data_IF_305788233494
#
_entry.id   IF_305788233494
#
_cell.length_a   1.000
_cell.length_b   1.000
_cell.length_c   1.000
_cell.angle_alpha   90.00
_cell.angle_beta   90.00
_cell.angle_gamma   90.00
#
_symmetry.space_group_name_H-M   'P 1'
#
loop_
_entity.id
_entity.type
_entity.pdbx_description
1 polymer ?
2 polymer ?
3 non-polymer ?
4 non-polymer ?
5 water ?
#
# COMPACT_ATOMS: atom_id res chain seq x y z
N UNK A 2 -13.16 -8.21 -6.35
CA UNK A 2 -12.50 -7.87 -7.64
C UNK A 2 -11.04 -7.52 -7.40
N UNK A 3 -10.24 -7.50 -8.46
CA UNK A 3 -8.83 -7.15 -8.34
C UNK A 3 -8.33 -6.34 -9.53
N UNK A 4 -7.21 -5.65 -9.35
CA UNK A 4 -6.63 -4.82 -10.39
C UNK A 4 -5.92 -5.62 -11.46
N UNK A 5 -6.35 -5.44 -12.71
CA UNK A 5 -5.76 -6.14 -13.84
C UNK A 5 -4.49 -5.43 -14.28
N UNK A 6 -4.60 -4.13 -14.54
CA UNK A 6 -3.48 -3.31 -14.97
C UNK A 6 -3.69 -1.86 -14.57
N UNK A 7 -2.75 -0.99 -14.93
CA UNK A 7 -2.85 0.43 -14.60
C UNK A 7 -2.20 1.27 -15.69
N UNK A 8 -2.99 2.07 -16.38
CA UNK A 8 -2.51 2.91 -17.47
C UNK A 8 -2.25 4.35 -17.00
N UNK A 9 -1.03 4.83 -17.23
CA UNK A 9 -0.65 6.19 -16.84
C UNK A 9 -0.25 7.01 -18.06
N UNK A 10 -0.74 8.25 -18.12
CA UNK A 10 -0.42 9.13 -19.24
C UNK A 10 -0.16 10.55 -18.75
N UNK A 11 1.11 10.94 -18.72
CA UNK A 11 1.49 12.27 -18.28
C UNK A 11 1.38 12.45 -16.78
N UNK A 12 1.28 11.34 -16.05
CA UNK A 12 1.16 11.38 -14.60
C UNK A 12 2.52 11.33 -13.92
N UNK A 13 2.80 12.40 -13.16
CA UNK A 13 4.08 12.55 -12.46
C UNK A 13 5.27 12.18 -13.36
N UNK A 14 6.13 11.25 -12.93
CA UNK A 14 7.29 10.92 -13.75
C UNK A 14 7.05 10.10 -15.03
N UNK A 15 5.80 9.74 -15.29
CA UNK A 15 5.50 8.98 -16.48
C UNK A 15 5.17 9.96 -17.61
N UNK A 16 6.01 9.95 -18.65
CA UNK A 16 5.88 10.86 -19.78
C UNK A 16 4.55 10.91 -20.53
N UNK A 17 4.58 11.39 -21.76
CA UNK A 17 3.38 11.51 -22.59
C UNK A 17 3.03 10.23 -23.31
N UNK A 18 4.02 9.37 -23.47
CA UNK A 18 3.86 8.07 -24.11
C UNK A 18 3.21 7.15 -23.08
N UNK A 19 1.91 6.96 -23.20
CA UNK A 19 1.13 6.11 -22.30
C UNK A 19 1.85 4.86 -21.80
N UNK A 20 1.84 4.66 -20.49
CA UNK A 20 2.49 3.48 -19.91
C UNK A 20 1.44 2.55 -19.27
N UNK A 21 1.59 1.25 -19.54
CA UNK A 21 0.70 0.20 -19.04
C UNK A 21 1.40 -0.63 -17.98
N UNK A 22 0.80 -0.72 -16.78
CA UNK A 22 1.40 -1.49 -15.71
C UNK A 22 0.48 -2.63 -15.26
N UNK A 23 0.82 -3.87 -15.66
CA UNK A 23 0.05 -5.08 -15.32
C UNK A 23 0.37 -5.62 -13.93
N UNK A 24 -0.62 -6.20 -13.26
CA UNK A 24 -0.42 -6.73 -11.92
C UNK A 24 -0.86 -8.17 -11.84
N UNK A 25 -0.23 -8.93 -10.97
CA UNK A 25 -0.64 -10.30 -10.78
C UNK A 25 -1.90 -10.25 -9.93
N UNK A 26 -2.76 -11.24 -10.07
CA UNK A 26 -3.97 -11.27 -9.27
C UNK A 26 -3.56 -11.54 -7.82
N UNK A 27 -2.38 -12.11 -7.67
CA UNK A 27 -1.86 -12.44 -6.34
C UNK A 27 -0.96 -11.43 -5.67
N UNK A 28 0.33 -11.73 -5.67
CA UNK A 28 1.36 -10.91 -5.03
C UNK A 28 2.28 -10.25 -6.07
N UNK A 29 2.26 -8.91 -6.13
CA UNK A 29 3.14 -8.23 -7.07
C UNK A 29 4.19 -7.37 -6.32
N UNK A 30 5.44 -7.49 -6.73
CA UNK A 30 6.53 -6.70 -6.16
C UNK A 30 6.97 -5.68 -7.20
N UNK A 31 7.03 -4.42 -6.77
CA UNK A 31 7.49 -3.35 -7.64
C UNK A 31 8.89 -3.00 -7.14
N UNK A 32 9.89 -3.16 -7.99
CA UNK A 32 11.27 -2.83 -7.60
C UNK A 32 11.82 -1.75 -8.54
N UNK A 33 13.00 -1.23 -8.19
CA UNK A 33 13.63 -0.20 -8.98
C UNK A 33 14.57 0.70 -8.21
N UNK A 34 15.50 1.33 -8.92
CA UNK A 34 16.45 2.25 -8.29
C UNK A 34 15.71 3.34 -7.51
N UNK A 35 16.41 3.95 -6.54
CA UNK A 35 15.81 5.04 -5.79
C UNK A 35 15.52 6.19 -6.79
N UNK A 36 14.35 6.81 -6.64
CA UNK A 36 13.94 7.92 -7.50
C UNK A 36 13.56 7.58 -8.93
N UNK A 37 13.19 6.32 -9.17
CA UNK A 37 12.84 5.88 -10.51
C UNK A 37 11.36 6.00 -10.81
N UNK A 38 10.53 6.04 -9.78
CA UNK A 38 9.10 6.16 -10.02
C UNK A 38 8.24 5.05 -9.44
N UNK A 39 8.75 4.34 -8.44
CA UNK A 39 8.00 3.27 -7.81
C UNK A 39 6.83 3.81 -7.00
N UNK A 40 7.09 4.74 -6.08
CA UNK A 40 5.99 5.31 -5.29
C UNK A 40 4.95 6.07 -6.13
N UNK A 41 5.39 6.66 -7.25
CA UNK A 41 4.47 7.37 -8.12
C UNK A 41 3.34 6.44 -8.62
N UNK A 42 3.65 5.15 -8.72
CA UNK A 42 2.65 4.18 -9.16
C UNK A 42 1.61 4.11 -8.05
N UNK A 43 2.08 4.18 -6.82
CA UNK A 43 1.16 4.16 -5.70
C UNK A 43 0.32 5.43 -5.78
N UNK A 44 0.99 6.54 -6.07
CA UNK A 44 0.29 7.81 -6.18
C UNK A 44 -0.79 7.75 -7.26
N UNK A 45 -0.50 7.05 -8.35
CA UNK A 45 -1.47 6.97 -9.43
C UNK A 45 -2.74 6.27 -8.96
N UNK A 46 -2.59 5.29 -8.07
CA UNK A 46 -3.74 4.56 -7.56
C UNK A 46 -4.56 5.42 -6.61
N UNK A 47 -3.89 6.15 -5.70
CA UNK A 47 -4.58 7.04 -4.78
C UNK A 47 -5.39 8.06 -5.60
N UNK A 48 -4.74 8.62 -6.60
CA UNK A 48 -5.30 9.60 -7.51
C UNK A 48 -6.54 9.13 -8.28
N UNK A 49 -6.42 8.01 -8.99
CA UNK A 49 -7.53 7.50 -9.79
C UNK A 49 -8.74 7.03 -9.01
N UNK A 50 -8.55 6.74 -7.73
CA UNK A 50 -9.64 6.26 -6.88
C UNK A 50 -10.30 7.37 -6.07
N UNK A 51 -10.05 8.62 -6.44
CA UNK A 51 -10.64 9.74 -5.73
C UNK A 51 -9.62 10.51 -4.92
N UNK A 52 -8.42 10.63 -5.48
CA UNK A 52 -7.33 11.33 -4.83
C UNK A 52 -7.73 12.60 -4.12
N UNK A 53 -7.95 12.46 -2.82
CA UNK A 53 -8.32 13.59 -1.98
C UNK A 53 -7.28 14.73 -1.99
N UNK A 54 -6.22 14.56 -1.19
CA UNK A 54 -5.17 15.57 -1.04
C UNK A 54 -3.89 15.38 -1.85
N UNK A 55 -3.40 16.48 -2.41
CA UNK A 55 -2.18 16.47 -3.19
C UNK A 55 -0.98 16.24 -2.27
N UNK A 56 -1.17 16.51 -0.97
CA UNK A 56 -0.13 16.36 0.04
C UNK A 56 0.28 14.89 0.25
N UNK A 57 -0.70 14.00 0.37
CA UNK A 57 -0.41 12.59 0.57
C UNK A 57 0.26 12.03 -0.68
N UNK A 58 0.11 12.76 -1.79
CA UNK A 58 0.70 12.39 -3.06
C UNK A 58 1.92 13.29 -3.32
N UNK A 59 2.42 13.90 -2.23
CA UNK A 59 3.58 14.78 -2.26
C UNK A 59 3.60 15.81 -3.40
N UNK A 60 2.54 16.60 -3.48
CA UNK A 60 2.40 17.63 -4.51
C UNK A 60 1.88 18.93 -3.90
N UNK A 61 2.59 20.02 -4.13
CA UNK A 61 2.19 21.33 -3.62
C UNK A 61 0.73 21.55 -4.02
N UNK A 62 0.50 21.62 -5.32
CA UNK A 62 -0.84 21.80 -5.84
C UNK A 62 -1.25 20.55 -6.59
N UNK A 63 -2.55 20.30 -6.69
CA UNK A 63 -3.06 19.14 -7.41
C UNK A 63 -2.54 19.15 -8.85
N UNK A 64 -2.21 20.33 -9.36
CA UNK A 64 -1.71 20.48 -10.72
C UNK A 64 -0.26 20.05 -10.89
N UNK A 65 0.47 19.89 -9.78
CA UNK A 65 1.87 19.47 -9.87
C UNK A 65 2.03 17.98 -10.15
N UNK A 66 0.90 17.26 -10.24
CA UNK A 66 0.92 15.84 -10.54
C UNK A 66 1.07 15.66 -12.04
N UNK A 67 1.03 16.77 -12.78
CA UNK A 67 1.16 16.71 -14.23
C UNK A 67 2.64 16.63 -14.60
N UNK A 68 2.95 15.78 -15.57
CA UNK A 68 4.31 15.56 -16.02
C UNK A 68 5.07 16.83 -16.41
N UNK A 69 6.21 17.04 -15.74
CA UNK A 69 7.06 18.21 -15.96
C UNK A 69 8.04 18.01 -17.10
N UNK A 70 8.00 18.93 -18.05
CA UNK A 70 8.90 18.86 -19.20
C UNK A 70 10.29 18.36 -18.82
N UNK A 71 10.83 17.50 -19.68
CA UNK A 71 12.14 16.92 -19.46
C UNK A 71 13.12 17.25 -20.60
N UNK A 72 14.19 16.46 -20.69
CA UNK A 72 15.21 16.66 -21.71
C UNK A 72 14.59 16.67 -23.09
N UNK A 73 14.28 15.49 -23.61
CA UNK A 73 13.68 15.36 -24.93
C UNK A 73 12.18 15.09 -24.84
N UNK A 74 11.44 15.97 -24.17
CA UNK A 74 10.00 15.80 -24.01
C UNK A 74 9.30 17.01 -23.37
N UNK A 75 8.23 17.51 -23.99
CA UNK A 75 7.45 18.66 -23.48
C UNK A 75 6.55 18.27 -22.32
N UNK A 76 6.08 19.26 -21.55
CA UNK A 76 5.21 18.97 -20.41
C UNK A 76 3.85 18.48 -20.90
N UNK A 77 3.17 17.70 -20.07
CA UNK A 77 1.86 17.16 -20.40
C UNK A 77 0.82 18.27 -20.43
N UNK A 78 -0.24 18.06 -21.21
CA UNK A 78 -1.31 19.03 -21.30
C UNK A 78 -2.24 18.74 -20.13
N UNK A 79 -2.05 17.54 -19.54
CA UNK A 79 -2.85 17.08 -18.40
C UNK A 79 -2.34 15.73 -17.92
N UNK A 80 -2.81 15.31 -16.75
CA UNK A 80 -2.41 14.03 -16.18
C UNK A 80 -3.60 13.07 -16.16
N UNK A 81 -3.39 11.89 -16.71
CA UNK A 81 -4.44 10.88 -16.74
C UNK A 81 -4.00 9.51 -16.21
N UNK A 82 -4.91 8.86 -15.51
CA UNK A 82 -4.69 7.54 -14.97
C UNK A 82 -5.97 6.73 -15.12
N UNK A 83 -5.85 5.52 -15.66
CA UNK A 83 -7.00 4.64 -15.86
C UNK A 83 -6.71 3.25 -15.32
N UNK A 84 -7.31 2.93 -14.18
CA UNK A 84 -7.13 1.62 -13.56
C UNK A 84 -8.22 0.63 -13.97
N UNK A 85 -7.81 -0.53 -14.45
CA UNK A 85 -8.75 -1.57 -14.88
C UNK A 85 -9.00 -2.59 -13.78
N UNK A 86 -10.25 -2.67 -13.33
CA UNK A 86 -10.64 -3.62 -12.28
C UNK A 86 -11.27 -4.88 -12.84
N UNK A 87 -10.89 -6.03 -12.28
CA UNK A 87 -11.42 -7.32 -12.69
C UNK A 87 -12.70 -7.56 -11.89
N UNK A 88 -13.83 -7.58 -12.58
CA UNK A 88 -15.13 -7.77 -11.93
C UNK A 88 -15.78 -9.09 -12.31
N UNK A 89 -15.28 -10.18 -11.73
CA UNK A 89 -15.83 -11.51 -11.99
C UNK A 89 -16.76 -11.98 -10.87
N UNK A 90 -16.30 -11.82 -9.62
CA UNK A 90 -17.10 -12.20 -8.46
C UNK A 90 -18.15 -11.15 -8.10
N UNK A 91 -18.18 -10.08 -8.90
CA UNK A 91 -19.12 -8.97 -8.73
C UNK A 91 -19.03 -8.25 -7.38
N UNK A 92 -17.86 -7.71 -7.08
CA UNK A 92 -17.68 -6.98 -5.84
C UNK A 92 -18.34 -5.62 -5.93
N UNK A 93 -18.43 -5.09 -7.14
CA UNK A 93 -19.05 -3.80 -7.42
C UNK A 93 -20.54 -3.96 -7.69
N UNK A 94 -21.29 -2.84 -7.70
CA UNK A 94 -22.73 -2.95 -7.97
C UNK A 94 -23.08 -2.84 -9.45
N UNK A 95 -22.16 -3.28 -10.31
CA UNK A 95 -22.36 -3.23 -11.76
C UNK A 95 -22.43 -4.63 -12.37
N UNK A 96 -23.09 -4.73 -13.51
CA UNK A 96 -23.23 -5.99 -14.25
C UNK A 96 -22.22 -5.92 -15.40
N UNK A 97 -20.96 -6.20 -15.10
CA UNK A 97 -19.89 -6.12 -16.10
C UNK A 97 -18.60 -6.81 -15.63
N UNK A 98 -18.06 -7.71 -16.45
CA UNK A 98 -16.82 -8.42 -16.08
C UNK A 98 -15.67 -7.45 -15.86
N UNK A 99 -15.63 -6.37 -16.63
CA UNK A 99 -14.57 -5.39 -16.46
C UNK A 99 -15.08 -4.01 -16.10
N UNK A 100 -14.53 -3.46 -15.02
CA UNK A 100 -14.86 -2.13 -14.52
C UNK A 100 -13.60 -1.27 -14.69
N UNK A 101 -13.74 -0.14 -15.37
CA UNK A 101 -12.63 0.76 -15.62
C UNK A 101 -12.95 2.13 -15.05
N UNK A 102 -12.03 2.69 -14.28
CA UNK A 102 -12.24 4.02 -13.72
C UNK A 102 -11.09 4.88 -14.23
N UNK A 103 -11.44 6.04 -14.78
CA UNK A 103 -10.47 6.93 -15.35
C UNK A 103 -10.57 8.35 -14.79
N UNK A 104 -9.42 8.94 -14.47
CA UNK A 104 -9.40 10.29 -13.94
C UNK A 104 -8.40 11.14 -14.70
N UNK A 105 -8.78 12.40 -14.89
CA UNK A 105 -7.93 13.32 -15.60
C UNK A 105 -7.90 14.63 -14.85
N UNK A 106 -6.73 15.23 -14.72
CA UNK A 106 -6.64 16.50 -14.03
C UNK A 106 -5.97 17.47 -14.97
N UNK A 107 -6.42 18.73 -14.94
CA UNK A 107 -5.88 19.76 -15.82
C UNK A 107 -5.10 20.81 -15.07
N UNK A 108 -4.23 21.54 -15.78
CA UNK A 108 -3.39 22.60 -15.19
C UNK A 108 -4.14 23.54 -14.26
N UNK A 109 -5.44 23.67 -14.48
CA UNK A 109 -6.28 24.54 -13.67
C UNK A 109 -6.81 23.83 -12.43
N UNK A 110 -6.58 22.51 -12.35
CA UNK A 110 -7.04 21.75 -11.20
C UNK A 110 -8.39 21.08 -11.37
N UNK A 111 -8.97 21.19 -12.56
CA UNK A 111 -10.26 20.58 -12.85
C UNK A 111 -10.04 19.08 -13.04
N UNK A 112 -10.94 18.26 -12.49
CA UNK A 112 -10.83 16.81 -12.61
C UNK A 112 -12.06 16.16 -13.19
N UNK A 113 -11.86 15.33 -14.21
CA UNK A 113 -12.96 14.63 -14.83
C UNK A 113 -12.84 13.12 -14.63
N UNK A 114 -13.91 12.49 -14.17
CA UNK A 114 -13.93 11.06 -13.94
C UNK A 114 -14.71 10.33 -15.02
N UNK A 115 -14.39 9.07 -15.21
CA UNK A 115 -15.07 8.23 -16.19
C UNK A 115 -15.22 6.84 -15.60
N UNK A 116 -16.38 6.23 -15.84
CA UNK A 116 -16.71 4.88 -15.36
C UNK A 116 -17.09 4.06 -16.59
N UNK A 117 -16.29 3.05 -16.91
CA UNK A 117 -16.55 2.24 -18.08
C UNK A 117 -16.94 3.08 -19.29
N UNK A 118 -16.29 4.23 -19.46
CA UNK A 118 -16.60 5.09 -20.59
C UNK A 118 -17.48 6.31 -20.26
N UNK A 119 -18.65 6.07 -19.67
CA UNK A 119 -19.54 7.16 -19.29
C UNK A 119 -18.86 8.12 -18.32
N UNK A 120 -19.24 9.39 -18.38
CA UNK A 120 -18.67 10.39 -17.48
C UNK A 120 -19.33 10.14 -16.13
N UNK A 121 -18.64 10.49 -15.04
CA UNK A 121 -19.19 10.27 -13.72
C UNK A 121 -18.69 11.27 -12.70
N UNK A 122 -19.27 11.21 -11.51
CA UNK A 122 -18.90 12.13 -10.43
C UNK A 122 -18.10 11.40 -9.35
N UNK A 123 -17.18 12.10 -8.72
CA UNK A 123 -16.38 11.46 -7.69
C UNK A 123 -17.28 10.68 -6.74
N UNK A 124 -18.37 11.31 -6.32
CA UNK A 124 -19.32 10.69 -5.41
C UNK A 124 -19.88 9.38 -5.91
N UNK A 125 -20.12 9.28 -7.22
CA UNK A 125 -20.64 8.03 -7.73
C UNK A 125 -19.52 7.00 -7.71
N UNK A 126 -18.31 7.45 -8.04
CA UNK A 126 -17.16 6.54 -8.04
C UNK A 126 -16.87 6.06 -6.65
N UNK A 127 -16.85 6.99 -5.70
CA UNK A 127 -16.59 6.67 -4.29
C UNK A 127 -17.58 5.62 -3.81
N UNK A 128 -18.82 5.76 -4.25
CA UNK A 128 -19.88 4.84 -3.86
C UNK A 128 -19.72 3.47 -4.49
N UNK A 129 -19.19 3.42 -5.71
CA UNK A 129 -18.99 2.14 -6.35
C UNK A 129 -17.79 1.48 -5.64
N UNK A 130 -16.79 2.27 -5.27
CA UNK A 130 -15.63 1.71 -4.58
C UNK A 130 -16.04 1.19 -3.20
N UNK A 131 -16.83 2.00 -2.50
CA UNK A 131 -17.27 1.62 -1.18
C UNK A 131 -18.02 0.31 -1.20
N UNK A 132 -18.84 0.09 -2.24
CA UNK A 132 -19.62 -1.15 -2.35
C UNK A 132 -18.71 -2.36 -2.60
N UNK A 133 -17.47 -2.09 -2.99
CA UNK A 133 -16.53 -3.16 -3.26
C UNK A 133 -15.57 -3.29 -2.10
N UNK A 134 -15.89 -2.63 -1.00
CA UNK A 134 -15.05 -2.64 0.18
C UNK A 134 -13.68 -1.98 -0.07
N UNK A 135 -13.67 -0.95 -0.92
CA UNK A 135 -12.47 -0.20 -1.23
C UNK A 135 -12.64 1.22 -0.72
N UNK A 136 -12.09 1.49 0.46
CA UNK A 136 -12.23 2.83 1.03
C UNK A 136 -10.99 3.26 1.79
N UNK A 137 -10.89 4.56 2.08
CA UNK A 137 -9.74 5.11 2.82
C UNK A 137 -9.76 4.55 4.24
N UNK A 138 -10.97 4.25 4.73
CA UNK A 138 -11.17 3.71 6.06
C UNK A 138 -10.83 2.22 6.15
N UNK A 139 -10.41 1.65 5.03
CA UNK A 139 -10.04 0.24 5.01
C UNK A 139 -8.56 0.09 5.33
N UNK A 140 -7.83 1.20 5.24
CA UNK A 140 -6.39 1.21 5.52
C UNK A 140 -5.68 0.14 4.69
N UNK A 141 -6.07 0.02 3.43
CA UNK A 141 -5.46 -0.99 2.59
C UNK A 141 -4.25 -0.44 1.86
N UNK A 142 -3.99 0.85 2.04
CA UNK A 142 -2.86 1.50 1.41
C UNK A 142 -1.91 2.07 2.48
N UNK A 143 -0.71 1.51 2.54
CA UNK A 143 0.31 1.92 3.50
C UNK A 143 1.44 2.62 2.75
N UNK A 144 1.49 3.94 2.84
CA UNK A 144 2.48 4.75 2.14
C UNK A 144 3.89 4.75 2.73
N UNK A 145 4.86 5.10 1.89
CA UNK A 145 6.27 5.21 2.29
C UNK A 145 6.27 6.15 3.49
N UNK A 146 6.71 5.65 4.64
CA UNK A 146 6.74 6.47 5.84
C UNK A 146 5.59 6.27 6.82
N UNK A 147 4.56 5.54 6.42
CA UNK A 147 3.41 5.31 7.31
C UNK A 147 3.76 4.48 8.55
N UNK A 148 4.59 3.44 8.37
CA UNK A 148 4.99 2.61 9.51
C UNK A 148 5.71 3.47 10.52
N UNK A 149 6.62 4.31 10.04
CA UNK A 149 7.35 5.16 10.95
C UNK A 149 6.38 6.05 11.71
N UNK A 150 5.21 6.30 11.13
CA UNK A 150 4.21 7.11 11.80
C UNK A 150 3.43 6.28 12.85
N UNK A 151 2.94 5.10 12.48
CA UNK A 151 2.21 4.26 13.44
C UNK A 151 3.05 4.00 14.69
N UNK A 152 4.33 4.32 14.59
CA UNK A 152 5.25 4.15 15.70
C UNK A 152 5.21 5.39 16.58
N UNK A 153 5.53 6.55 16.00
CA UNK A 153 5.54 7.80 16.77
C UNK A 153 4.27 8.03 17.61
N UNK A 154 3.13 7.57 17.10
CA UNK A 154 1.86 7.73 17.80
C UNK A 154 1.92 7.48 19.29
N UNK A 155 1.20 8.29 20.04
CA UNK A 155 1.13 8.16 21.49
C UNK A 155 -0.06 7.25 21.79
N UNK A 156 -0.05 6.53 22.93
CA UNK A 156 -1.15 5.63 23.30
C UNK A 156 -2.52 6.28 23.13
N UNK A 157 -2.54 7.61 23.14
CA UNK A 157 -3.77 8.37 22.97
C UNK A 157 -4.24 8.27 21.53
N UNK A 158 -3.44 8.85 20.64
CA UNK A 158 -3.73 8.85 19.20
C UNK A 158 -4.09 7.43 18.75
N UNK A 159 -3.45 6.45 19.38
CA UNK A 159 -3.66 5.04 19.06
C UNK A 159 -5.04 4.58 19.51
N UNK A 160 -5.50 5.08 20.65
CA UNK A 160 -6.81 4.68 21.15
C UNK A 160 -7.85 5.34 20.24
N UNK A 161 -7.55 6.57 19.82
CA UNK A 161 -8.45 7.30 18.95
C UNK A 161 -8.63 6.63 17.58
N UNK A 162 -7.60 5.95 17.10
CA UNK A 162 -7.69 5.28 15.81
C UNK A 162 -8.76 4.21 15.81
N UNK A 163 -8.79 3.40 16.87
CA UNK A 163 -9.80 2.36 16.95
C UNK A 163 -11.17 3.03 17.12
N UNK A 164 -11.17 4.31 17.49
CA UNK A 164 -12.43 5.04 17.65
C UNK A 164 -13.07 5.11 16.27
N UNK A 165 -12.27 5.52 15.28
CA UNK A 165 -12.74 5.65 13.90
C UNK A 165 -13.07 4.29 13.30
N UNK A 166 -12.39 3.26 13.76
CA UNK A 166 -12.63 1.90 13.27
C UNK A 166 -13.96 1.44 13.88
N UNK A 167 -14.51 2.25 14.76
CA UNK A 167 -15.77 1.95 15.42
C UNK A 167 -16.81 3.03 15.11
N UNK B 4 -21.78 2.79 22.87
CA UNK B 4 -20.47 3.06 22.31
C UNK B 4 -19.45 2.08 22.88
N UNK B 5 -19.11 2.23 24.16
CA UNK B 5 -18.15 1.34 24.82
C UNK B 5 -18.65 -0.11 24.76
N UNK B 6 -19.86 -0.30 24.25
CA UNK B 6 -20.41 -1.64 24.14
C UNK B 6 -19.88 -2.27 22.85
N UNK B 7 -19.80 -1.45 21.80
CA UNK B 7 -19.30 -1.91 20.48
C UNK B 7 -17.80 -1.70 20.34
N UNK B 8 -17.31 -0.60 20.92
CA UNK B 8 -15.89 -0.26 20.91
C UNK B 8 -15.11 -1.46 21.44
N UNK B 9 -15.69 -2.17 22.41
CA UNK B 9 -15.05 -3.34 22.99
C UNK B 9 -15.24 -4.55 22.06
N UNK B 10 -16.31 -4.52 21.26
CA UNK B 10 -16.61 -5.60 20.32
C UNK B 10 -15.55 -5.60 19.21
N UNK B 11 -15.17 -4.40 18.79
CA UNK B 11 -14.16 -4.22 17.76
C UNK B 11 -12.78 -4.43 18.37
N UNK B 12 -12.47 -3.64 19.39
CA UNK B 12 -11.18 -3.74 20.07
C UNK B 12 -10.83 -5.18 20.40
N UNK B 13 -11.81 -5.97 20.81
CA UNK B 13 -11.55 -7.36 21.14
C UNK B 13 -11.28 -8.15 19.86
N UNK B 14 -11.86 -7.69 18.76
CA UNK B 14 -11.69 -8.35 17.47
C UNK B 14 -10.32 -8.07 16.89
N UNK B 15 -9.96 -6.79 16.87
CA UNK B 15 -8.67 -6.35 16.37
C UNK B 15 -7.55 -6.91 17.23
N UNK B 16 -7.68 -6.73 18.54
CA UNK B 16 -6.68 -7.22 19.49
C UNK B 16 -6.44 -8.71 19.34
N UNK B 17 -7.50 -9.46 19.09
CA UNK B 17 -7.39 -10.91 18.91
C UNK B 17 -6.52 -11.20 17.71
N UNK B 18 -6.66 -10.36 16.69
CA UNK B 18 -5.89 -10.48 15.45
C UNK B 18 -4.42 -10.13 15.67
N UNK B 19 -4.18 -9.02 16.35
CA UNK B 19 -2.83 -8.55 16.63
C UNK B 19 -1.98 -9.63 17.30
N UNK B 20 -2.58 -10.37 18.22
CA UNK B 20 -1.87 -11.42 18.93
C UNK B 20 -1.52 -12.63 18.06
N UNK B 21 -2.44 -13.03 17.19
CA UNK B 21 -2.20 -14.19 16.33
C UNK B 21 -1.22 -13.90 15.20
N UNK B 22 -1.26 -12.67 14.67
CA UNK B 22 -0.37 -12.26 13.58
C UNK B 22 1.04 -12.14 14.16
N UNK B 23 1.15 -11.39 15.25
CA UNK B 23 2.43 -11.19 15.91
C UNK B 23 3.09 -12.52 16.25
N UNK B 24 2.30 -13.45 16.79
CA UNK B 24 2.82 -14.77 17.16
C UNK B 24 3.38 -15.47 15.94
N UNK B 25 2.86 -15.12 14.77
CA UNK B 25 3.37 -15.73 13.53
C UNK B 25 4.65 -15.05 13.07
N UNK B 26 4.70 -13.72 13.20
CA UNK B 26 5.86 -12.93 12.79
C UNK B 26 7.01 -13.09 13.77
N UNK B 27 6.66 -13.37 15.02
CA UNK B 27 7.65 -13.54 16.09
C UNK B 27 7.46 -14.91 16.76
N UNK B 28 7.97 -15.98 16.12
CA UNK B 28 7.88 -17.37 16.61
C UNK B 28 8.32 -17.49 18.06
N UNK B 29 7.48 -18.14 18.85
CA UNK B 29 7.80 -18.32 20.26
C UNK B 29 7.50 -17.08 21.06
N UNK B 30 7.03 -16.03 20.39
CA UNK B 30 6.71 -14.78 21.08
C UNK B 30 5.23 -14.48 21.15
N UNK B 31 4.89 -13.32 21.68
CA UNK B 31 3.50 -12.89 21.82
C UNK B 31 3.37 -11.38 22.00
N UNK B 32 2.14 -10.88 21.87
CA UNK B 32 1.86 -9.45 22.01
C UNK B 32 0.37 -9.18 22.23
N UNK B 33 0.07 -8.40 23.27
CA UNK B 33 -1.31 -8.06 23.61
C UNK B 33 -1.56 -6.56 23.56
N UNK B 34 -2.81 -6.19 23.30
CA UNK B 34 -3.20 -4.78 23.24
C UNK B 34 -4.05 -4.43 24.45
N UNK B 35 -3.41 -4.42 25.62
CA UNK B 35 -4.08 -4.11 26.88
C UNK B 35 -4.51 -2.65 26.97
N UNK B 36 -5.72 -2.42 27.46
CA UNK B 36 -6.27 -1.07 27.61
C UNK B 36 -5.83 -0.44 28.93
N UNK B 37 -5.52 0.86 28.89
CA UNK B 37 -5.08 1.59 30.07
C UNK B 37 -6.23 1.83 31.05
N UNK B 38 -7.45 1.98 30.51
CA UNK B 38 -8.63 2.23 31.33
C UNK B 38 -9.83 1.36 30.93
N UNK B 39 -9.85 0.10 31.39
CA UNK B 39 -10.97 -0.81 31.06
C UNK B 39 -12.33 -0.38 31.62
N UNK B 43 -12.40 4.16 28.56
CA UNK B 43 -11.75 4.74 27.39
C UNK B 43 -11.43 6.21 27.65
N UNK B 44 -10.92 6.49 28.85
CA UNK B 44 -10.55 7.87 29.21
C UNK B 44 -9.10 8.13 28.85
N UNK B 45 -8.29 7.08 28.89
CA UNK B 45 -6.88 7.19 28.58
C UNK B 45 -6.52 6.82 27.15
N UNK B 46 -5.66 5.82 26.98
CA UNK B 46 -5.27 5.40 25.64
C UNK B 46 -5.16 3.91 25.42
N UNK B 47 -4.52 3.53 24.31
CA UNK B 47 -4.34 2.12 23.99
C UNK B 47 -2.82 1.89 24.02
N UNK B 48 -2.40 0.94 24.84
CA UNK B 48 -0.98 0.61 24.97
C UNK B 48 -0.68 -0.71 24.27
N UNK B 49 0.58 -0.92 23.91
CA UNK B 49 0.96 -2.16 23.25
C UNK B 49 2.09 -2.83 24.01
N UNK B 50 1.90 -4.09 24.39
CA UNK B 50 2.92 -4.83 25.12
C UNK B 50 3.31 -6.03 24.29
N UNK B 51 4.60 -6.12 23.99
CA UNK B 51 5.11 -7.21 23.16
C UNK B 51 6.18 -7.98 23.90
N UNK B 52 6.21 -9.29 23.68
CA UNK B 52 7.19 -10.15 24.34
C UNK B 52 7.67 -11.25 23.40
N UNK B 53 8.87 -11.09 22.82
CA UNK B 53 9.44 -12.08 21.91
C UNK B 53 9.99 -13.28 22.69
N UNK B 54 10.55 -14.25 21.98
CA UNK B 54 11.09 -15.44 22.61
C UNK B 54 12.26 -15.16 23.54
N UNK B 55 12.07 -15.42 24.83
CA UNK B 55 13.12 -15.22 25.81
C UNK B 55 13.12 -13.88 26.53
N UNK B 56 12.96 -12.79 25.79
CA UNK B 56 12.96 -11.44 26.38
C UNK B 56 11.73 -11.11 27.22
N UNK B 57 11.88 -10.10 28.08
CA UNK B 57 10.81 -9.65 28.96
C UNK B 57 9.79 -8.77 28.25
N UNK B 58 8.63 -8.60 28.88
CA UNK B 58 7.55 -7.79 28.34
C UNK B 58 7.82 -6.29 28.50
N UNK B 59 7.76 -5.56 27.38
CA UNK B 59 8.00 -4.12 27.38
C UNK B 59 7.07 -3.42 26.40
N UNK B 60 6.64 -2.21 26.73
CA UNK B 60 5.77 -1.44 25.84
C UNK B 60 6.52 -1.18 24.53
N UNK B 61 5.79 -1.16 23.42
CA UNK B 61 6.38 -0.95 22.10
C UNK B 61 7.44 0.15 22.11
N UNK B 62 7.20 1.24 22.82
CA UNK B 62 8.18 2.33 22.85
C UNK B 62 9.54 2.00 23.47
N UNK B 63 9.68 0.82 24.07
CA UNK B 63 10.95 0.44 24.68
C UNK B 63 11.71 -0.58 23.83
N UNK B 64 11.09 -1.03 22.74
CA UNK B 64 11.71 -2.02 21.85
C UNK B 64 12.74 -1.38 20.92
N UNK B 65 13.50 -2.23 20.21
CA UNK B 65 14.50 -1.76 19.24
C UNK B 65 13.78 -1.28 17.97
N UNK B 66 14.43 -0.41 17.21
CA UNK B 66 13.84 0.12 16.00
C UNK B 66 13.18 -0.94 15.13
N UNK B 67 13.90 -2.03 14.90
CA UNK B 67 13.39 -3.12 14.09
C UNK B 67 12.20 -3.82 14.69
N UNK B 68 12.24 -4.05 16.00
CA UNK B 68 11.14 -4.72 16.70
C UNK B 68 9.93 -3.81 16.69
N UNK B 69 10.15 -2.50 16.74
CA UNK B 69 9.04 -1.55 16.73
C UNK B 69 8.35 -1.64 15.38
N UNK B 70 9.14 -1.65 14.31
CA UNK B 70 8.59 -1.73 12.97
C UNK B 70 7.82 -3.04 12.77
N UNK B 71 8.33 -4.15 13.28
CA UNK B 71 7.62 -5.41 13.12
C UNK B 71 6.31 -5.40 13.92
N UNK B 72 6.37 -4.93 15.17
CA UNK B 72 5.17 -4.87 16.00
C UNK B 72 4.11 -3.94 15.37
N UNK B 73 4.54 -2.80 14.87
CA UNK B 73 3.63 -1.83 14.26
C UNK B 73 2.90 -2.46 13.08
N UNK B 74 3.64 -3.27 12.31
CA UNK B 74 3.08 -3.93 11.15
C UNK B 74 2.02 -4.92 11.59
N UNK B 75 2.28 -5.60 12.71
CA UNK B 75 1.35 -6.59 13.24
C UNK B 75 0.03 -5.88 13.50
N UNK B 76 0.14 -4.68 14.05
CA UNK B 76 -1.02 -3.86 14.39
C UNK B 76 -1.81 -3.53 13.12
N UNK B 77 -1.11 -2.94 12.15
CA UNK B 77 -1.66 -2.56 10.84
C UNK B 77 -2.33 -3.75 10.17
N UNK B 78 -1.61 -4.86 10.11
CA UNK B 78 -2.15 -6.07 9.50
C UNK B 78 -3.43 -6.49 10.21
N UNK B 79 -3.48 -6.26 11.51
CA UNK B 79 -4.64 -6.62 12.33
C UNK B 79 -5.87 -5.78 12.00
N UNK B 80 -5.65 -4.51 11.68
CA UNK B 80 -6.74 -3.59 11.33
C UNK B 80 -7.30 -3.92 9.95
N UNK B 81 -6.44 -4.45 9.09
CA UNK B 81 -6.82 -4.81 7.73
C UNK B 81 -7.63 -6.12 7.72
N UNK B 82 -7.36 -6.97 8.71
CA UNK B 82 -8.07 -8.26 8.82
C UNK B 82 -9.49 -8.03 9.31
N UNK B 83 -9.68 -6.98 10.10
CA UNK B 83 -10.99 -6.62 10.64
C UNK B 83 -11.93 -6.17 9.52
N UNK B 84 -11.38 -5.43 8.56
CA UNK B 84 -12.14 -4.94 7.41
C UNK B 84 -11.34 -5.25 6.14
N UNK B 85 -11.42 -6.50 5.66
CA UNK B 85 -10.72 -6.97 4.46
C UNK B 85 -10.98 -6.13 3.21
N UNK B 86 -9.90 -5.76 2.53
CA UNK B 86 -9.97 -4.97 1.31
C UNK B 86 -9.68 -5.86 0.09
N UNK B 87 -10.20 -5.47 -1.09
CA UNK B 87 -10.00 -6.25 -2.32
C UNK B 87 -8.53 -6.27 -2.77
N UNK B 88 -7.75 -5.29 -2.31
CA UNK B 88 -6.34 -5.19 -2.65
C UNK B 88 -5.64 -4.33 -1.64
N UNK B 89 -4.32 -4.49 -1.56
CA UNK B 89 -3.48 -3.72 -0.64
C UNK B 89 -2.25 -3.19 -1.37
N UNK B 90 -1.83 -1.99 -1.01
CA UNK B 90 -0.64 -1.41 -1.62
C UNK B 90 0.30 -1.06 -0.47
N UNK B 91 1.46 -1.68 -0.45
CA UNK B 91 2.43 -1.44 0.60
C UNK B 91 3.70 -0.80 0.03
N UNK B 92 4.08 0.35 0.55
CA UNK B 92 5.29 1.04 0.09
C UNK B 92 6.35 1.00 1.20
N UNK B 93 7.42 0.23 0.99
CA UNK B 93 8.50 0.14 1.98
C UNK B 93 8.08 -0.14 3.43
N UNK B 94 7.57 -1.34 3.66
CA UNK B 94 7.16 -1.69 5.00
C UNK B 94 8.25 -2.54 5.63
N UNK B 95 9.31 -2.81 4.89
CA UNK B 95 10.42 -3.65 5.36
C UNK B 95 11.76 -2.90 5.40
N UNK B 96 11.70 -1.59 5.58
CA UNK B 96 12.90 -0.77 5.61
C UNK B 96 13.76 -0.89 6.86
N UNK B 97 13.20 -1.47 7.92
CA UNK B 97 13.94 -1.63 9.17
C UNK B 97 14.08 -3.06 9.66
N UNK B 98 13.46 -3.99 8.94
CA UNK B 98 13.51 -5.40 9.28
C UNK B 98 14.73 -6.09 8.67
N UNK B 99 15.21 -7.14 9.35
CA UNK B 99 16.35 -7.90 8.86
C UNK B 99 15.87 -8.99 7.90
N UNK B 100 16.82 -9.63 7.21
CA UNK B 100 16.50 -10.69 6.24
C UNK B 100 15.56 -11.78 6.74
N UNK B 101 15.70 -12.15 8.01
CA UNK B 101 14.85 -13.18 8.61
C UNK B 101 13.44 -12.65 8.80
N UNK B 102 13.33 -11.44 9.34
CA UNK B 102 12.05 -10.81 9.58
C UNK B 102 11.32 -10.44 8.29
N UNK B 103 12.07 -9.99 7.28
CA UNK B 103 11.50 -9.63 5.98
C UNK B 103 10.79 -10.86 5.41
N UNK B 104 11.47 -12.00 5.51
CA UNK B 104 10.98 -13.28 5.00
C UNK B 104 9.69 -13.67 5.69
N UNK B 105 9.61 -13.45 7.00
CA UNK B 105 8.40 -13.78 7.70
C UNK B 105 7.23 -12.91 7.22
N UNK B 106 7.49 -11.63 7.00
CA UNK B 106 6.43 -10.75 6.55
C UNK B 106 6.05 -11.18 5.14
N UNK B 107 7.05 -11.50 4.32
CA UNK B 107 6.79 -11.92 2.96
C UNK B 107 6.00 -13.22 2.86
N UNK B 108 6.22 -14.16 3.77
CA UNK B 108 5.49 -15.41 3.72
C UNK B 108 4.06 -15.15 4.14
N UNK B 109 3.88 -14.26 5.11
CA UNK B 109 2.53 -13.93 5.54
C UNK B 109 1.76 -13.30 4.36
N UNK B 110 2.40 -12.36 3.67
CA UNK B 110 1.79 -11.70 2.54
C UNK B 110 1.53 -12.71 1.42
N UNK B 111 2.47 -13.63 1.20
CA UNK B 111 2.26 -14.63 0.16
C UNK B 111 1.03 -15.48 0.50
N UNK B 112 0.85 -15.75 1.79
CA UNK B 112 -0.27 -16.55 2.22
C UNK B 112 -1.59 -15.84 1.97
N UNK B 113 -1.77 -14.66 2.57
CA UNK B 113 -3.01 -13.90 2.40
C UNK B 113 -3.25 -13.61 0.92
N UNK B 114 -2.19 -13.70 0.13
CA UNK B 114 -2.24 -13.45 -1.30
C UNK B 114 -3.24 -14.33 -2.07
N UNK B 115 -3.65 -15.42 -1.47
CA UNK B 115 -4.59 -16.34 -2.11
C UNK B 115 -6.05 -15.84 -2.02
N UNK B 116 -6.28 -14.83 -1.19
CA UNK B 116 -7.61 -14.29 -1.02
C UNK B 116 -7.75 -12.83 -1.43
N UNK B 117 -6.76 -11.99 -1.10
CA UNK B 117 -6.83 -10.58 -1.47
C UNK B 117 -5.62 -10.32 -2.35
N UNK B 118 -5.63 -9.20 -3.08
CA UNK B 118 -4.51 -8.84 -3.96
C UNK B 118 -3.50 -7.99 -3.19
N UNK B 119 -2.22 -8.24 -3.43
CA UNK B 119 -1.15 -7.50 -2.76
C UNK B 119 -0.13 -6.90 -3.71
N UNK B 120 0.07 -5.59 -3.59
CA UNK B 120 1.05 -4.87 -4.41
C UNK B 120 2.05 -4.21 -3.46
N UNK B 121 3.20 -4.84 -3.30
CA UNK B 121 4.24 -4.34 -2.41
C UNK B 121 5.44 -3.73 -3.14
N UNK B 122 5.80 -2.51 -2.75
CA UNK B 122 6.95 -1.82 -3.33
C UNK B 122 8.08 -1.89 -2.30
N UNK B 123 9.11 -2.69 -2.60
CA UNK B 123 10.23 -2.86 -1.69
C UNK B 123 11.58 -2.86 -2.41
N UNK B 124 12.63 -2.46 -1.69
CA UNK B 124 13.99 -2.42 -2.22
C UNK B 124 14.74 -3.69 -1.82
N UNK B 125 14.15 -4.46 -0.92
CA UNK B 125 14.73 -5.70 -0.41
C UNK B 125 14.53 -6.84 -1.41
N UNK B 126 15.52 -7.73 -1.51
CA UNK B 126 15.43 -8.85 -2.43
C UNK B 126 14.61 -10.00 -1.86
N UNK B 127 14.67 -10.20 -0.54
CA UNK B 127 13.92 -11.26 0.10
C UNK B 127 12.42 -11.06 -0.09
N UNK B 128 11.99 -9.80 -0.14
CA UNK B 128 10.56 -9.50 -0.31
C UNK B 128 10.15 -9.78 -1.76
N UNK B 129 10.85 -9.21 -2.74
CA UNK B 129 10.43 -9.47 -4.10
C UNK B 129 10.51 -10.94 -4.52
N UNK B 130 11.50 -11.67 -4.04
CA UNK B 130 11.64 -13.07 -4.43
C UNK B 130 10.43 -13.97 -4.09
N UNK B 131 9.56 -13.51 -3.20
CA UNK B 131 8.38 -14.27 -2.80
C UNK B 131 7.15 -13.94 -3.63
N UNK B 132 7.28 -12.98 -4.55
CA UNK B 132 6.14 -12.54 -5.36
C UNK B 132 5.85 -13.35 -6.60
N UNK B 133 4.58 -13.36 -7.00
CA UNK B 133 4.12 -14.06 -8.21
C UNK B 133 4.61 -13.26 -9.43
N UNK B 134 4.70 -11.95 -9.29
CA UNK B 134 5.18 -11.13 -10.39
C UNK B 134 6.01 -9.99 -9.90
N UNK B 135 6.98 -9.62 -10.70
CA UNK B 135 7.89 -8.51 -10.39
C UNK B 135 7.83 -7.45 -11.48
N UNK B 136 7.58 -6.21 -11.07
CA UNK B 136 7.55 -5.06 -11.98
C UNK B 136 8.80 -4.22 -11.70
N UNK B 137 9.70 -4.11 -12.67
CA UNK B 137 10.88 -3.30 -12.48
C UNK B 137 10.68 -1.89 -13.03
N UNK B 138 10.92 -0.88 -12.21
CA UNK B 138 10.78 0.50 -12.66
C UNK B 138 12.17 1.06 -12.90
N UNK B 139 12.31 1.94 -13.89
CA UNK B 139 13.60 2.55 -14.18
C UNK B 139 13.36 3.89 -14.81
N UNK B 140 14.38 4.74 -14.80
CA UNK B 140 14.22 6.06 -15.36
C UNK B 140 15.36 6.42 -16.26
N UNK B 141 15.01 7.13 -17.32
CA UNK B 141 15.95 7.57 -18.31
C UNK B 141 15.56 8.98 -18.71
N UNK B 142 16.49 9.91 -18.54
CA UNK B 142 16.23 11.30 -18.87
C UNK B 142 14.91 11.80 -18.25
N UNK B 143 14.77 11.57 -16.95
CA UNK B 143 13.59 12.03 -16.23
C UNK B 143 12.28 11.34 -16.53
N UNK B 144 12.31 10.27 -17.33
CA UNK B 144 11.07 9.56 -17.67
C UNK B 144 11.01 8.13 -17.10
N UNK B 145 9.94 7.83 -16.35
CA UNK B 145 9.80 6.51 -15.77
C UNK B 145 9.33 5.49 -16.79
N UNK B 146 9.89 4.29 -16.70
CA UNK B 146 9.53 3.21 -17.57
C UNK B 146 9.31 1.93 -16.75
N UNK B 147 8.45 1.04 -17.26
CA UNK B 147 8.14 -0.21 -16.57
C UNK B 147 8.40 -1.41 -17.47
N UNK B 148 8.85 -2.50 -16.86
CA UNK B 148 9.16 -3.73 -17.58
C UNK B 148 8.92 -4.95 -16.67
N UNK B 149 8.22 -5.95 -17.20
CA UNK B 149 7.93 -7.17 -16.44
C UNK B 149 9.18 -8.05 -16.33
N UNK B 150 9.81 -8.04 -15.16
CA UNK B 150 11.01 -8.81 -14.91
C UNK B 150 10.72 -10.17 -14.27
N UNK B 151 11.36 -11.21 -14.80
CA UNK B 151 11.21 -12.55 -14.27
C UNK B 151 12.06 -12.73 -13.00
N UNK B 152 11.86 -13.83 -12.31
CA UNK B 152 12.59 -14.09 -11.07
C UNK B 152 14.09 -14.29 -11.31
N UNK B 153 14.46 -14.82 -12.46
CA UNK B 153 15.87 -15.06 -12.79
C UNK B 153 16.58 -13.77 -13.21
N UNK B 154 15.95 -13.02 -14.10
CA UNK B 154 16.50 -11.75 -14.59
C UNK B 154 16.68 -10.72 -13.48
N UNK B 155 15.74 -10.70 -12.54
CA UNK B 155 15.80 -9.77 -11.42
C UNK B 155 16.97 -10.12 -10.51
N UNK B 156 17.21 -11.42 -10.35
CA UNK B 156 18.30 -11.91 -9.52
C UNK B 156 19.64 -11.66 -10.20
N UNK B 157 19.69 -11.81 -11.53
CA UNK B 157 20.95 -11.58 -12.24
C UNK B 157 21.43 -10.15 -12.02
N UNK B 158 20.50 -9.20 -12.10
CA UNK B 158 20.85 -7.81 -11.89
C UNK B 158 21.40 -7.64 -10.48
N UNK B 159 20.75 -8.27 -9.51
CA UNK B 159 21.18 -8.15 -8.13
C UNK B 159 22.50 -8.83 -7.86
N UNK B 160 22.76 -9.94 -8.52
CA UNK B 160 24.03 -10.65 -8.31
C UNK B 160 25.16 -9.88 -8.94
N UNK B 161 24.85 -9.13 -9.99
CA UNK B 161 25.84 -8.36 -10.70
C UNK B 161 26.27 -7.18 -9.84
N UNK B 162 25.31 -6.59 -9.12
CA UNK B 162 25.61 -5.45 -8.24
C UNK B 162 26.59 -5.92 -7.15
N UNK B 163 26.43 -7.16 -6.72
CA UNK B 163 27.24 -7.74 -5.67
C UNK B 163 28.63 -8.25 -6.12
N UNK B 164 28.82 -8.47 -7.42
CA UNK B 164 30.11 -8.95 -7.89
C UNK B 164 31.13 -7.80 -7.71
N UNK B 165 32.41 -8.14 -7.66
CA UNK B 165 33.45 -7.12 -7.52
C UNK B 165 33.89 -6.71 -8.92
N UNK B 166 33.47 -5.53 -9.38
CA UNK B 166 33.83 -5.06 -10.71
C UNK B 166 35.07 -4.15 -10.72
N UNK B 167 34.85 -2.86 -11.02
CA UNK B 167 35.95 -1.92 -11.06
C UNK B 167 35.50 -0.52 -11.45
#
# INVERSE_FOLDING_TARGET
MPYIEKLELKGFKSYGNKKVVIPFSKGFTAIVGANGSGKSNIGDAILFVLGGLSAKAMRASRISDLIFAGSKNEPPAKYAEVAIYFNNEDRGFPIDEDEVVIRRRVYPDGRSSYWLNGRRATRSEILDILTAAMISPDGYNIVLQGDITKFIKMSPLERRLLIDDISGIAEYDSKKEKALEE
EKEKKNVFMRTFEAISRNFSEIFAKLSPGGSARLILENPEDPFSGGLEIEAKPAGKDVKRIEAMSGGEKALTALAFVFAIQKFKPAPFYLFDQIDAHLDDANVKRVADLIKESSKESQFIVITLRDVMMANADKIIGVSMRDGVSKVVSLSLEKAMKILEEIRKKQGWEHGN
#
